data_IF_762914226347
#
_entry.id   IF_762914226347
#
_cell.length_a   1.000
_cell.length_b   1.000
_cell.length_c   1.000
_cell.angle_alpha   90.00
_cell.angle_beta   90.00
_cell.angle_gamma   90.00
#
_symmetry.space_group_name_H-M   'P 1'
#
loop_
_entity.id
_entity.type
_entity.pdbx_description
1 polymer ?
#
# COMPACT_ATOMS: atom_id res chain seq x y z
N UNK A 1 4.26 15.29 45.13
CA UNK A 1 5.36 15.87 44.17
C UNK A 1 4.68 14.65 42.80
N UNK A 2 4.14 12.99 43.62
CA UNK A 2 3.84 12.02 42.77
C UNK A 2 2.95 12.43 42.28
N UNK A 3 2.30 12.83 42.79
CA UNK A 3 0.54 12.94 41.88
C UNK A 3 0.51 13.91 40.73
N UNK A 4 1.34 14.78 40.30
CA UNK A 4 1.55 16.07 39.57
C UNK A 4 2.36 15.54 38.20
N UNK A 5 3.63 14.76 38.32
CA UNK A 5 4.11 13.88 37.90
C UNK A 5 3.44 12.46 36.96
N UNK A 6 2.71 11.96 37.52
CA UNK A 6 1.35 10.91 37.22
C UNK A 6 0.76 11.45 36.22
N UNK A 7 0.04 13.40 36.88
CA UNK A 7 -0.96 14.03 35.57
C UNK A 7 -0.58 14.08 34.51
N UNK A 8 0.54 14.72 34.60
CA UNK A 8 1.63 14.92 33.45
C UNK A 8 1.64 13.61 32.12
N UNK A 9 2.67 12.65 32.65
CA UNK A 9 2.75 11.93 31.93
C UNK A 9 1.18 10.98 31.47
N UNK A 10 0.04 10.95 32.34
CA UNK A 10 -1.22 11.07 31.19
C UNK A 10 -1.99 11.58 30.47
N UNK A 11 -1.03 12.85 30.94
CA UNK A 11 -1.66 13.92 29.38
C UNK A 11 -0.69 13.54 28.19
N UNK A 12 0.38 13.45 28.74
CA UNK A 12 1.46 12.75 27.52
C UNK A 12 1.27 11.68 26.72
N UNK A 13 0.52 10.91 27.09
CA UNK A 13 0.18 9.34 26.84
C UNK A 13 -1.01 9.86 26.06
N UNK A 14 -1.95 10.49 26.36
CA UNK A 14 -3.54 11.20 25.86
C UNK A 14 -2.90 11.70 24.58
N UNK A 15 -1.57 12.69 24.49
CA UNK A 15 -1.73 13.48 23.56
C UNK A 15 -0.99 12.89 22.21
N UNK A 16 0.21 11.83 22.81
CA UNK A 16 0.93 10.95 21.49
C UNK A 16 -0.37 9.83 21.19
N UNK A 17 -1.18 9.32 21.95
CA UNK A 17 -2.10 8.37 21.24
C UNK A 17 -3.67 8.94 20.31
N UNK A 18 -3.50 10.84 20.48
CA UNK A 18 -4.09 11.13 19.60
C UNK A 18 -3.32 11.67 18.86
N UNK A 19 -2.12 11.58 18.54
CA UNK A 19 -1.22 11.73 17.24
C UNK A 19 -0.68 10.40 16.72
N UNK A 20 -0.78 9.77 17.38
CA UNK A 20 -1.03 8.35 16.66
C UNK A 20 -1.72 8.06 15.54
N UNK A 21 -2.92 7.91 16.45
CA UNK A 21 -4.23 7.90 15.73
C UNK A 21 -4.28 8.90 14.22
N UNK A 22 -4.16 10.11 14.36
CA UNK A 22 -4.12 10.90 13.76
C UNK A 22 -3.34 10.22 11.96
N UNK A 23 -2.04 9.99 12.55
CA UNK A 23 -1.04 9.43 11.82
C UNK A 23 -1.28 7.71 11.28
N UNK A 24 -1.95 7.32 11.85
CA UNK A 24 -2.63 5.77 11.15
C UNK A 24 -3.49 6.25 10.17
N UNK A 25 -4.62 7.35 10.56
CA UNK A 25 -5.70 7.87 9.87
C UNK A 25 -5.09 8.41 8.32
N UNK A 26 -3.78 8.92 8.52
CA UNK A 26 -2.93 9.53 6.90
C UNK A 26 -2.59 8.45 6.35
N UNK A 27 -1.63 7.46 7.14
CA UNK A 27 -1.25 6.06 6.54
C UNK A 27 -2.55 4.74 5.87
N UNK A 28 -3.45 4.99 6.60
CA UNK A 28 -4.58 4.66 5.45
C UNK A 28 -4.91 4.85 4.78
N UNK A 29 -5.13 6.06 4.73
CA UNK A 29 -5.24 7.13 3.30
C UNK A 29 -4.58 6.88 2.35
N UNK A 30 -3.15 6.61 2.39
CA UNK A 30 -2.42 6.88 1.38
C UNK A 30 -2.11 5.71 0.85
N UNK A 31 -2.70 4.40 1.69
CA UNK A 31 -2.64 3.19 1.78
C UNK A 31 -3.55 3.16 0.66
N UNK A 32 -4.76 3.96 1.04
CA UNK A 32 -6.16 3.27 -0.23
C UNK A 32 -5.88 4.04 -1.52
N UNK A 33 -5.01 5.31 -1.25
CA UNK A 33 -4.45 5.77 -2.97
C UNK A 33 -3.81 4.93 -3.84
N UNK A 34 -2.59 4.47 -2.98
CA UNK A 34 -1.90 3.43 -3.58
C UNK A 34 -2.40 2.24 -4.15
N UNK A 35 -3.24 1.39 -3.75
CA UNK A 35 -4.19 0.75 -4.04
C UNK A 35 -4.68 0.78 -4.81
N UNK A 36 -5.36 2.07 -5.48
CA UNK A 36 -6.11 2.58 -6.42
C UNK A 36 -5.03 2.61 -7.68
N UNK A 37 -4.11 3.38 -7.59
CA UNK A 37 -2.91 3.61 -8.04
C UNK A 37 -2.64 1.84 -8.87
N UNK A 38 -2.62 1.03 -8.02
CA UNK A 38 -1.85 -0.10 -8.21
C UNK A 38 -2.81 -0.55 -9.41
N UNK A 39 -4.11 -0.74 -9.06
CA UNK A 39 -5.01 -0.98 -9.90
C UNK A 39 -5.70 -0.08 -11.19
N UNK A 40 -5.17 0.68 -11.64
CA UNK A 40 -4.89 2.10 -12.64
C UNK A 40 -3.55 1.40 -13.23
N UNK A 41 -2.73 1.32 -12.28
CA UNK A 41 -1.96 0.86 -13.38
C UNK A 41 -1.79 -0.35 -14.07
N UNK A 42 -2.31 -1.68 -13.23
CA UNK A 42 -2.49 -2.94 -13.61
C UNK A 42 -3.45 -2.49 -14.92
N UNK A 43 -4.43 -2.14 -15.11
CA UNK A 43 -5.72 -2.22 -16.06
C UNK A 43 -4.68 -1.36 -17.24
N UNK A 44 -4.00 -0.75 -16.99
CA UNK A 44 -3.39 0.00 -18.22
C UNK A 44 -2.81 -1.37 -19.01
N UNK A 45 -2.46 -3.05 -18.85
CA UNK A 45 -2.28 -4.04 -19.29
C UNK A 45 -3.82 -4.62 -19.55
N UNK A 46 -4.83 -4.52 -19.03
CA UNK A 46 -6.11 -4.78 -19.27
C UNK A 46 -5.73 -5.43 -20.61
N UNK A 47 -5.92 -6.76 -20.85
CA UNK A 47 -6.09 -7.00 -22.45
C UNK A 47 -4.81 -7.95 -23.14
N UNK A 48 -3.57 -7.42 -22.64
CA UNK A 48 -2.47 -8.00 -22.38
C UNK A 48 -2.01 -9.19 -22.28
N UNK A 49 -1.20 -9.95 -23.14
CA UNK A 49 -1.22 -11.90 -23.20
C UNK A 49 -0.74 -11.92 -21.65
N UNK A 50 -1.20 -12.71 -21.16
CA UNK A 50 -0.53 -12.94 -19.32
C UNK A 50 -0.61 -12.34 -18.25
N UNK A 51 -2.08 -11.07 -18.43
CA UNK A 51 -2.31 -10.25 -18.16
C UNK A 51 -3.12 -11.73 -16.53
N UNK A 52 -2.78 -11.08 -15.31
CA UNK A 52 -3.35 -12.19 -14.49
C UNK A 52 -4.68 -11.91 -13.88
N UNK A 53 -5.30 -10.78 -14.48
CA UNK A 53 -7.00 -10.40 -14.36
C UNK A 53 -7.02 -9.48 -12.81
N UNK A 54 -7.89 -9.18 -12.59
CA UNK A 54 -8.26 -8.26 -11.59
C UNK A 54 -8.55 -8.85 -10.02
N UNK A 55 -8.54 -9.62 -10.13
CA UNK A 55 -8.89 -10.51 -8.52
C UNK A 55 -7.40 -11.03 -8.40
N UNK A 56 -6.48 -11.22 -9.34
CA UNK A 56 -5.24 -11.75 -8.40
C UNK A 56 -4.53 -9.63 -8.60
N UNK A 57 -4.82 -9.11 -8.86
CA UNK A 57 -4.32 -7.56 -8.79
C UNK A 57 -4.94 -7.23 -7.30
N UNK A 58 -6.59 -7.95 -7.21
CA UNK A 58 -7.20 -7.48 -5.56
C UNK A 58 -6.16 -8.03 -4.75
N UNK A 59 -5.65 -9.47 -5.00
CA UNK A 59 -4.84 -10.39 -3.74
C UNK A 59 -3.62 -9.43 -3.57
N UNK A 60 -2.76 -9.12 -4.36
CA UNK A 60 -1.50 -7.96 -4.08
C UNK A 60 -1.93 -6.87 -3.21
N UNK A 61 -2.78 -6.09 -3.75
CA UNK A 61 -3.56 -5.37 -2.98
C UNK A 61 -3.75 -5.54 -1.08
N UNK A 62 -3.80 -6.44 -1.46
CA UNK A 62 -4.53 -7.22 0.10
C UNK A 62 -2.93 -7.90 0.64
N UNK A 63 -2.23 -8.52 -0.11
CA UNK A 63 -1.05 -8.90 0.15
C UNK A 63 0.07 -7.75 0.62
N UNK A 64 0.56 -6.81 -0.07
CA UNK A 64 1.47 -5.69 0.26
C UNK A 64 0.95 -4.56 1.37
N UNK A 65 2.09 -4.23 2.03
CA UNK A 65 1.89 -2.91 2.48
C UNK A 65 2.21 -1.56 1.57
N UNK A 66 1.92 -0.40 2.58
CA UNK A 66 2.30 0.57 1.76
C UNK A 66 3.37 0.95 1.25
N UNK A 67 4.71 0.21 1.69
CA UNK A 67 6.16 0.65 0.51
C UNK A 67 6.36 -0.33 -0.42
N UNK A 68 5.77 -1.16 0.07
CA UNK A 68 5.29 -2.52 -1.06
C UNK A 68 4.57 -2.50 -2.33
N UNK A 69 3.09 -1.61 -2.08
CA UNK A 69 2.78 -0.83 -3.25
C UNK A 69 3.35 0.24 -3.82
N UNK A 70 3.83 1.30 -2.74
CA UNK A 70 4.29 2.50 -3.11
C UNK A 70 5.16 1.68 -4.78
N UNK A 71 6.46 1.05 -3.94
CA UNK A 71 7.79 0.56 -4.82
C UNK A 71 6.79 -0.37 -6.44
N UNK A 72 5.98 -0.63 -6.30
CA UNK A 72 5.35 -1.39 -7.41
C UNK A 72 4.73 -0.26 -8.40
N UNK A 73 4.10 0.54 -7.26
CA UNK A 73 3.45 2.25 -8.63
C UNK A 73 4.56 2.39 -8.79
N UNK A 74 5.94 2.74 -8.14
CA UNK A 74 6.81 3.30 -9.15
C UNK A 74 7.47 3.18 -9.98
N UNK A 75 7.78 1.67 -10.14
CA UNK A 75 8.13 0.43 -10.89
C UNK A 75 6.86 0.48 -11.94
N UNK A 76 5.82 0.66 -11.88
CA UNK A 76 4.97 0.42 -13.01
C UNK A 76 4.59 1.97 -13.94
N UNK A 77 4.93 3.14 -12.86
CA UNK A 77 5.13 4.69 -13.60
C UNK A 77 5.83 4.92 -14.71
N UNK A 78 7.22 3.99 -14.70
CA UNK A 78 8.67 4.19 -15.21
C UNK A 78 8.37 2.70 -16.64
N UNK A 79 6.93 2.21 -16.74
CA UNK A 79 6.54 1.30 -17.38
C UNK A 79 5.85 1.84 -18.77
N UNK A 80 6.05 1.87 -20.37
CA UNK A 80 5.07 2.33 -20.82
C UNK A 80 5.06 1.16 -21.92
N UNK A 81 4.50 0.29 -21.80
CA UNK A 81 4.11 -1.07 -22.44
C UNK A 81 3.31 -2.16 -21.62
N UNK A 82 2.17 -2.60 -22.02
CA UNK A 82 1.50 -3.51 -21.64
C UNK A 82 2.35 -4.65 -21.19
N UNK A 83 3.15 -5.20 -21.49
CA UNK A 83 3.78 -6.33 -21.42
C UNK A 83 4.86 -6.26 -19.92
N UNK A 84 5.53 -5.47 -20.20
CA UNK A 84 6.70 -4.95 -19.02
C UNK A 84 5.33 -4.62 -17.65
N UNK A 85 4.20 -4.17 -17.84
CA UNK A 85 3.21 -3.85 -16.81
C UNK A 85 2.92 -5.55 -16.21
N UNK A 86 2.30 -6.12 -16.77
CA UNK A 86 1.75 -7.74 -16.74
C UNK A 86 3.22 -8.59 -15.95
N UNK A 87 4.39 -8.13 -16.74
CA UNK A 87 5.58 -8.61 -15.98
C UNK A 87 5.93 -8.65 -14.83
N UNK A 88 6.04 -7.28 -14.47
CA UNK A 88 6.19 -6.45 -13.39
C UNK A 88 4.99 -6.84 -11.97
N UNK A 89 3.55 -6.83 -12.63
CA UNK A 89 2.37 -7.84 -11.98
C UNK A 89 2.77 -8.85 -11.66
N UNK A 90 2.97 -10.05 -12.00
CA UNK A 90 3.21 -11.32 -12.12
C UNK A 90 4.24 -11.81 -11.12
N UNK A 91 5.72 -10.68 -11.30
CA UNK A 91 6.61 -11.13 -10.60
C UNK A 91 6.16 -10.29 -9.19
N UNK A 92 5.44 -9.77 -8.74
CA UNK A 92 5.07 -9.68 -7.80
C UNK A 92 3.95 -9.79 -7.00
N UNK A 93 3.14 -10.88 -7.65
CA UNK A 93 2.34 -12.14 -7.23
C UNK A 93 3.02 -13.28 -6.58
N UNK A 94 4.47 -13.31 -7.62
CA UNK A 94 4.91 -14.67 -6.99
C UNK A 94 5.67 -13.97 -5.86
N UNK A 95 6.38 -13.09 -5.58
CA UNK A 95 7.16 -12.22 -4.46
C UNK A 95 6.15 -12.63 -2.90
N UNK A 96 5.06 -12.23 -3.41
CA UNK A 96 3.80 -12.16 -2.88
C UNK A 96 3.53 -13.74 -2.37
N UNK A 97 3.99 -14.80 -2.91
CA UNK A 97 3.68 -16.39 -2.80
C UNK A 97 1.67 -16.44 -3.55
N UNK A 98 1.27 -15.60 -4.35
CA UNK A 98 0.11 -15.34 -4.48
C UNK A 98 0.45 -15.46 -6.29
N UNK A 99 1.52 -16.03 -7.13
CA UNK A 99 0.96 -16.75 -8.39
C UNK A 99 0.41 -17.60 -8.38
#
# INVERSE_FOLDING_TARGET
AAAAKAAEEAEKAKVEKAAAKKELEKQKKALRKEKARLRENAARAAGADGYPGEDKVEDLCGALDFDGIKKLNDALDAITDGAGIVAAVNQALADAGKA
#
